data_IF_065095036690
#
_entry.id   IF_065095036690
#
_cell.length_a   1.000
_cell.length_b   1.000
_cell.length_c   1.000
_cell.angle_alpha   90.00
_cell.angle_beta   90.00
_cell.angle_gamma   90.00
#
_symmetry.space_group_name_H-M   'P 1'
#
loop_
_entity.id
_entity.type
_entity.pdbx_description
1 polymer ?
#
# COMPACT_ATOMS: atom_id res chain seq x y z
N UNK A 1 9.45 -7.07 2.49
CA UNK A 1 9.02 -6.15 4.07
C UNK A 1 10.27 -6.64 5.02
N UNK A 2 10.66 -6.15 6.26
CA UNK A 2 11.63 -6.37 6.97
C UNK A 2 10.55 -6.29 8.74
N UNK A 3 11.94 -7.35 9.55
CA UNK A 3 11.42 -7.42 10.56
C UNK A 3 12.14 -7.01 11.61
N UNK A 4 11.76 -5.89 12.70
CA UNK A 4 12.78 -5.01 13.20
C UNK A 4 12.46 -5.60 15.10
N UNK A 5 13.22 -6.25 15.38
CA UNK A 5 13.16 -6.77 16.95
C UNK A 5 13.08 -5.59 17.53
N UNK A 6 12.29 -5.66 19.05
CA UNK A 6 12.47 -5.10 19.90
C UNK A 6 13.53 -4.18 20.46
N UNK A 7 13.63 -2.84 21.27
CA UNK A 7 15.01 -2.38 21.26
C UNK A 7 15.27 -3.20 23.09
N UNK A 8 14.23 -3.40 23.58
CA UNK A 8 14.67 -4.09 24.79
C UNK A 8 14.81 -5.55 24.86
N UNK A 9 15.42 -6.75 24.59
CA UNK A 9 15.66 -7.54 24.23
C UNK A 9 14.86 -8.72 25.42
N UNK A 10 14.08 -9.64 25.35
CA UNK A 10 13.69 -10.55 26.25
C UNK A 10 15.45 -10.99 26.50
N UNK A 11 15.27 -11.72 27.59
CA UNK A 11 16.02 -12.44 28.80
C UNK A 11 15.96 -13.44 28.60
N UNK A 12 15.16 -14.03 27.82
CA UNK A 12 15.25 -15.52 27.64
C UNK A 12 14.96 -16.43 26.39
N UNK A 13 14.72 -15.31 25.31
CA UNK A 13 14.23 -15.76 23.99
C UNK A 13 14.44 -14.82 23.04
N UNK A 14 15.37 -15.68 21.95
CA UNK A 14 16.42 -15.05 21.10
C UNK A 14 15.16 -14.48 20.14
N UNK A 15 15.47 -13.11 18.64
CA UNK A 15 13.95 -13.05 18.51
C UNK A 15 14.07 -13.65 17.19
N UNK A 16 14.76 -14.64 16.75
CA UNK A 16 14.07 -15.57 15.94
C UNK A 16 13.32 -16.55 16.71
N UNK A 17 13.19 -17.13 17.33
CA UNK A 17 12.56 -18.09 18.99
C UNK A 17 10.93 -17.34 18.94
N UNK A 18 11.15 -15.63 19.12
CA UNK A 18 10.18 -14.93 18.92
C UNK A 18 9.06 -14.68 18.07
N UNK A 19 9.91 -14.83 16.88
CA UNK A 19 9.57 -14.90 15.61
C UNK A 19 8.37 -15.65 14.99
N UNK A 20 9.33 -16.66 15.48
CA UNK A 20 8.93 -18.51 15.29
C UNK A 20 7.37 -18.65 16.30
N UNK A 21 7.48 -18.64 17.65
CA UNK A 21 6.50 -18.62 18.41
C UNK A 21 5.29 -17.79 18.11
N UNK A 22 5.00 -16.18 17.60
CA UNK A 22 4.31 -16.07 17.19
C UNK A 22 3.77 -15.91 16.05
N UNK A 23 4.06 -16.25 15.20
CA UNK A 23 3.51 -16.74 13.60
C UNK A 23 3.00 -17.73 13.68
N UNK A 24 2.66 -18.69 14.25
CA UNK A 24 1.88 -19.99 14.59
C UNK A 24 0.58 -20.21 13.88
N UNK A 25 0.24 -21.71 13.26
CA UNK A 25 -1.16 -21.27 13.06
C UNK A 25 -2.11 -20.75 14.01
N UNK A 26 -3.10 -19.87 13.43
CA UNK A 26 -4.38 -19.58 14.23
C UNK A 26 -3.76 -18.38 15.40
N UNK A 27 -2.63 -17.92 15.01
CA UNK A 27 -2.32 -16.78 15.70
C UNK A 27 -3.37 -15.79 15.20
N UNK A 28 -4.15 -15.11 15.79
CA UNK A 28 -4.91 -13.57 15.22
C UNK A 28 -4.95 -12.17 15.89
N UNK A 29 -5.23 -11.76 15.18
CA UNK A 29 -5.87 -10.00 15.76
C UNK A 29 -6.68 -9.26 14.93
N UNK A 30 -7.47 -8.62 15.79
CA UNK A 30 -8.30 -7.99 14.55
C UNK A 30 -7.88 -6.39 14.21
N UNK A 31 -8.44 -5.90 13.26
CA UNK A 31 -8.06 -4.36 13.06
C UNK A 31 -9.12 -4.34 11.25
N UNK A 32 -9.65 -3.40 11.95
CA UNK A 32 -10.92 -2.36 10.57
C UNK A 32 -12.29 -3.30 10.88
N UNK A 33 -12.92 -4.10 11.94
CA UNK A 33 -13.21 -5.07 12.18
C UNK A 33 -13.58 -6.42 10.76
N UNK A 34 -11.84 -6.72 11.00
CA UNK A 34 -11.40 -8.10 10.01
C UNK A 34 -10.70 -8.68 10.94
N UNK A 35 -11.03 -10.14 11.48
CA UNK A 35 -10.40 -10.49 12.14
C UNK A 35 -8.61 -11.73 11.40
N UNK A 36 -7.75 -10.97 11.39
CA UNK A 36 -6.66 -11.55 10.51
C UNK A 36 -6.39 -12.69 11.33
N UNK A 37 -5.90 -13.78 10.31
CA UNK A 37 -5.02 -15.30 11.36
C UNK A 37 -3.96 -15.49 10.15
N UNK A 38 -3.21 -15.90 10.80
CA UNK A 38 -2.36 -17.20 10.59
C UNK A 38 -2.67 -18.57 10.26
N UNK A 39 -2.36 -18.85 8.72
CA UNK A 39 -3.14 -20.34 8.35
C UNK A 39 -1.80 -21.62 8.84
N UNK A 40 -1.77 -22.19 8.07
CA UNK A 40 -0.64 -23.38 8.14
C UNK A 40 0.72 -22.68 7.53
N UNK A 41 1.73 -22.76 8.76
CA UNK A 41 2.83 -22.33 8.96
C UNK A 41 3.74 -23.97 8.34
N UNK A 42 4.65 -23.39 7.66
CA UNK A 42 5.87 -24.70 7.56
C UNK A 42 7.41 -23.70 7.46
N UNK A 43 8.51 -24.04 8.05
CA UNK A 43 9.78 -23.82 8.22
C UNK A 43 11.04 -24.44 7.77
N UNK A 44 11.57 -24.33 6.76
CA UNK A 44 12.54 -24.80 5.88
C UNK A 44 13.75 -23.65 5.12
N UNK A 45 14.78 -24.33 5.76
CA UNK A 45 16.33 -23.81 5.26
C UNK A 45 15.87 -22.01 6.00
N UNK A 46 15.68 -22.17 7.24
CA UNK A 46 15.28 -21.09 7.95
C UNK A 46 14.64 -19.55 7.42
N UNK A 47 14.04 -20.34 6.68
CA UNK A 47 12.03 -19.18 5.85
C UNK A 47 11.21 -20.02 6.92
N UNK A 48 10.23 -19.22 7.25
CA UNK A 48 8.89 -19.75 7.91
C UNK A 48 8.09 -19.02 6.47
N UNK A 49 7.14 -19.94 5.68
CA UNK A 49 6.34 -19.71 4.52
C UNK A 49 4.61 -20.24 5.68
N UNK A 50 3.87 -19.27 4.84
CA UNK A 50 2.55 -19.59 5.46
C UNK A 50 1.76 -18.31 4.84
N UNK A 51 0.57 -19.07 5.17
CA UNK A 51 -1.04 -18.10 4.92
C UNK A 51 -0.83 -16.99 5.39
N UNK A 52 -1.36 -16.11 5.20
CA UNK A 52 -1.61 -14.89 6.01
C UNK A 52 -3.51 -14.20 4.93
N UNK A 53 -4.51 -14.16 5.92
CA UNK A 53 -5.49 -13.90 6.09
C UNK A 53 -6.86 -13.53 6.92
N UNK A 54 -7.92 -12.81 6.42
CA UNK A 54 -8.71 -12.09 7.19
C UNK A 54 -10.40 -12.97 6.97
N UNK A 55 -10.95 -13.33 8.06
CA UNK A 55 -12.07 -13.59 7.83
C UNK A 55 -12.99 -12.24 7.82
N UNK A 56 -13.93 -11.51 6.68
CA UNK A 56 -14.37 -11.18 7.07
C UNK A 56 -15.86 -10.68 8.37
N UNK A 57 -16.53 -9.97 9.13
CA UNK A 57 -17.63 -10.41 9.62
C UNK A 57 -18.12 -11.34 8.47
N UNK A 58 -18.88 -12.37 9.26
CA UNK A 58 -19.72 -13.41 8.61
C UNK A 58 -20.88 -12.20 7.51
N UNK A 59 -20.13 -12.52 6.50
CA UNK A 59 -21.07 -11.63 5.34
C UNK A 59 -22.37 -12.40 5.11
N UNK A 60 -23.56 -12.12 5.60
CA UNK A 60 -25.43 -12.60 5.36
C UNK A 60 -25.10 -12.12 3.49
N UNK A 61 -24.83 -13.08 2.76
CA UNK A 61 -24.31 -13.54 0.86
C UNK A 61 -26.45 -14.35 1.25
N UNK A 62 -26.92 -13.02 0.18
CA UNK A 62 -28.37 -13.63 -0.05
C UNK A 62 -27.98 -14.04 -1.44
N UNK A 63 -28.69 -15.28 -1.17
CA UNK A 63 -28.17 -16.58 -2.05
C UNK A 63 -29.90 -16.86 -2.73
N UNK A 64 -29.65 -16.86 -3.51
CA UNK A 64 -31.33 -17.71 -4.72
C UNK A 64 -31.45 -19.13 -4.53
N UNK A 65 -32.15 -19.08 -3.55
CA UNK A 65 -33.31 -20.73 -3.06
C UNK A 65 -33.88 -20.57 -3.86
N UNK A 66 -33.60 -22.35 -4.65
CA UNK A 66 -34.22 -22.52 -6.16
C UNK A 66 -35.82 -23.43 -5.81
N UNK A 67 -35.82 -23.65 -4.34
CA UNK A 67 -37.15 -24.21 -4.20
C UNK A 67 -37.67 -23.80 -3.33
N UNK A 68 -37.54 -22.43 -2.46
CA UNK A 68 -38.21 -21.29 -2.03
C UNK A 68 -38.72 -19.97 -3.45
N UNK A 69 -37.98 -20.31 -4.30
CA UNK A 69 -38.16 -19.36 -5.28
C UNK A 69 -37.67 -17.85 -4.68
N UNK A 70 -36.64 -17.71 -3.65
CA UNK A 70 -36.66 -16.76 -3.07
C UNK A 70 -34.72 -16.27 -2.45
N UNK A 71 -34.75 -14.78 -2.51
CA UNK A 71 -33.19 -15.15 -1.93
C UNK A 71 -33.22 -15.52 0.07
N UNK A 72 -32.07 -16.10 0.04
CA UNK A 72 -31.81 -16.46 1.50
C UNK A 72 -30.57 -15.88 2.00
N UNK A 73 -30.58 -15.77 3.14
CA UNK A 73 -29.77 -14.93 3.96
C UNK A 73 -28.32 -16.40 4.38
N UNK A 74 -27.30 -16.70 3.57
CA UNK A 74 -26.33 -17.21 3.98
C UNK A 74 -25.06 -16.70 4.68
N UNK A 75 -24.84 -17.43 6.15
CA UNK A 75 -23.18 -16.57 6.72
C UNK A 75 -22.30 -17.53 5.61
N UNK A 76 -21.99 -16.43 4.79
CA UNK A 76 -20.35 -17.26 4.22
C UNK A 76 -19.05 -16.82 5.17
N UNK A 77 -18.03 -17.71 4.93
CA UNK A 77 -17.01 -17.53 5.72
C UNK A 77 -15.97 -17.35 4.18
N UNK A 78 -16.18 -16.41 3.55
CA UNK A 78 -15.83 -15.87 2.74
C UNK A 78 -14.16 -15.24 3.06
N UNK A 79 -12.97 -16.18 3.20
CA UNK A 79 -11.98 -15.59 3.95
C UNK A 79 -10.39 -15.24 2.79
N UNK A 80 -10.04 -14.21 2.47
CA UNK A 80 -9.21 -13.68 1.99
C UNK A 80 -7.82 -13.93 2.01
N UNK A 81 -6.84 -14.97 1.70
CA UNK A 81 -5.73 -15.49 1.85
C UNK A 81 -4.90 -14.57 1.29
N UNK A 82 -3.29 -14.67 1.20
CA UNK A 82 -2.14 -13.66 0.95
C UNK A 82 -1.17 -15.54 1.70
N UNK A 83 -0.22 -15.16 0.45
CA UNK A 83 1.12 -16.17 0.73
C UNK A 83 2.15 -15.32 1.74
N UNK A 84 2.86 -15.43 2.23
CA UNK A 84 4.13 -14.76 3.05
C UNK A 84 5.39 -15.79 2.83
N UNK A 85 6.77 -15.24 3.41
CA UNK A 85 8.00 -15.93 4.07
C UNK A 85 8.50 -14.99 4.51
N UNK A 86 8.94 -15.41 5.26
CA UNK A 86 10.03 -14.68 6.47
C UNK A 86 11.47 -15.37 6.70
N UNK A 87 12.21 -14.94 6.20
CA UNK A 87 13.76 -15.39 6.93
C UNK A 87 13.80 -14.62 8.13
N UNK A 88 14.20 -16.24 9.19
CA UNK A 88 14.18 -15.86 10.23
C UNK A 88 15.63 -15.56 11.28
N UNK A 89 16.04 -15.68 10.58
CA UNK A 89 17.96 -15.08 10.74
C UNK A 89 18.00 -13.79 10.16
N UNK A 90 17.08 -13.63 8.87
CA UNK A 90 17.65 -12.14 8.45
C UNK A 90 16.86 -10.94 8.79
N UNK A 91 15.52 -11.65 9.45
CA UNK A 91 14.36 -10.60 9.78
C UNK A 91 13.80 -10.05 8.68
N UNK A 92 13.54 -10.89 6.93
CA UNK A 92 13.55 -10.18 5.86
C UNK A 92 12.17 -10.83 5.38
N UNK A 93 11.50 -10.36 5.21
CA UNK A 93 9.90 -11.18 4.47
C UNK A 93 9.48 -10.86 3.06
N UNK A 94 8.57 -11.86 2.40
CA UNK A 94 8.09 -11.31 0.99
C UNK A 94 6.23 -11.56 1.29
N UNK A 95 5.46 -11.14 0.91
CA UNK A 95 4.00 -11.19 0.89
C UNK A 95 3.51 -10.92 -0.49
N UNK A 96 2.85 -11.31 -0.75
CA UNK A 96 2.34 -11.62 -2.26
C UNK A 96 1.18 -10.26 -1.96
N UNK A 97 1.26 -9.59 -3.12
CA UNK A 97 -0.13 -8.74 -3.50
C UNK A 97 -1.02 -9.37 -3.62
N UNK A 98 -2.27 -8.92 -3.47
CA UNK A 98 -3.57 -9.30 -3.88
C UNK A 98 -4.27 -8.65 -3.92
N UNK A 99 -4.11 -7.04 -4.00
CA UNK A 99 -5.33 -6.47 -4.84
C UNK A 99 -5.64 -6.41 -5.45
N UNK A 100 -7.33 -6.17 -5.35
CA UNK A 100 -7.89 -4.96 -4.77
C UNK A 100 -8.00 -5.42 -2.86
N UNK A 101 -7.61 -6.99 -2.98
CA UNK A 101 -8.50 -7.74 -1.39
C UNK A 101 -7.47 -7.65 -0.25
N UNK A 102 -6.41 -7.91 -1.05
CA UNK A 102 -5.42 -7.92 0.19
C UNK A 102 -3.90 -6.97 -0.52
N UNK A 103 -3.80 -5.82 0.04
CA UNK A 103 -2.43 -5.19 -0.36
C UNK A 103 -1.33 -5.42 0.63
N UNK A 104 -0.08 -5.39 0.04
CA UNK A 104 0.71 -5.23 1.12
C UNK A 104 1.01 -4.48 2.23
N UNK A 105 0.52 -3.41 2.57
CA UNK A 105 0.55 -2.65 3.70
C UNK A 105 -0.48 -3.10 4.76
N UNK A 106 -1.36 -3.70 3.97
CA UNK A 106 -2.34 -4.67 5.24
C UNK A 106 -1.49 -5.78 5.67
N UNK A 107 -1.45 -6.33 5.03
CA UNK A 107 -0.88 -7.64 5.53
C UNK A 107 0.48 -7.19 6.56
N UNK A 108 1.12 -6.40 5.89
CA UNK A 108 2.02 -5.93 6.91
C UNK A 108 1.69 -5.22 8.12
N UNK A 109 1.04 -4.21 7.92
CA UNK A 109 -0.34 -4.05 9.69
C UNK A 109 -0.66 -5.27 10.02
N UNK A 110 -1.42 -6.54 9.89
CA UNK A 110 -1.65 -7.32 10.21
C UNK A 110 -0.65 -8.16 10.66
N UNK A 111 0.37 -9.05 10.13
CA UNK A 111 1.95 -9.07 10.64
C UNK A 111 1.81 -8.51 11.66
N UNK A 112 2.26 -6.91 12.14
CA UNK A 112 2.58 -6.27 12.88
C UNK A 112 1.55 -6.56 14.31
N UNK A 113 0.23 -6.64 13.93
CA UNK A 113 -0.77 -6.50 15.46
C UNK A 113 0.05 -8.29 15.51
N UNK A 114 -0.61 -9.33 15.00
CA UNK A 114 -0.24 -10.26 15.31
C UNK A 114 0.87 -10.88 16.05
N UNK A 115 2.34 -10.46 15.84
CA UNK A 115 3.08 -10.32 16.48
C UNK A 115 3.29 -9.46 17.83
N UNK A 116 2.31 -8.24 17.85
CA UNK A 116 2.47 -7.99 19.56
C UNK A 116 1.10 -7.95 20.16
N UNK A 117 0.07 -8.97 19.93
CA UNK A 117 -0.45 -9.27 20.25
C UNK A 117 -0.55 -9.61 22.09
N UNK A 118 -1.70 -8.85 22.68
CA UNK A 118 -1.22 -9.32 24.30
C UNK A 118 0.14 -9.02 25.01
N UNK A 119 0.94 -7.78 23.90
CA UNK A 119 2.11 -7.26 24.51
C UNK A 119 1.68 -5.66 25.12
N UNK A 120 1.50 -5.78 26.55
CA UNK A 120 1.26 -4.31 26.83
C UNK A 120 2.34 -3.15 26.48
N UNK A 121 3.60 -3.55 26.58
CA UNK A 121 4.87 -2.66 26.60
C UNK A 121 5.34 -1.99 25.40
N UNK A 122 5.31 -1.39 25.11
CA UNK A 122 5.31 -0.89 23.54
C UNK A 122 7.20 -0.72 23.59
N UNK A 123 7.97 -0.84 24.26
CA UNK A 123 9.08 -1.20 24.17
C UNK A 123 9.69 -2.96 23.58
N UNK A 124 8.97 -3.36 24.06
CA UNK A 124 8.68 -4.74 23.56
C UNK A 124 7.99 -5.54 22.37
N UNK A 125 7.29 -4.18 21.48
CA UNK A 125 6.80 -3.95 20.18
C UNK A 125 7.84 -4.48 19.04
N UNK A 126 7.26 -5.54 18.51
CA UNK A 126 8.38 -5.70 16.91
C UNK A 126 7.45 -4.40 16.10
N UNK A 127 8.85 -4.18 15.07
CA UNK A 127 8.48 -3.56 14.13
C UNK A 127 8.13 -4.10 12.75
N UNK A 128 6.68 -4.12 11.80
CA UNK A 128 6.88 -5.01 10.84
C UNK A 128 6.86 -3.52 9.78
N UNK A 129 7.98 -3.55 8.67
CA UNK A 129 8.09 -2.46 8.03
C UNK A 129 8.23 -2.66 6.37
N UNK A 130 7.67 -1.75 5.49
CA UNK A 130 7.94 -2.98 3.87
C UNK A 130 9.35 -1.93 3.33
N UNK A 131 9.97 -3.12 2.91
CA UNK A 131 11.24 -3.15 2.75
C UNK A 131 11.17 -1.38 1.51
N UNK A 132 12.18 -0.27 1.69
CA UNK A 132 11.91 0.53 1.26
C UNK A 132 13.40 1.60 1.37
N UNK A 133 14.00 1.21 0.04
CA UNK A 133 15.38 1.66 -0.04
C UNK A 133 15.49 3.05 -0.41
N UNK A 134 16.01 3.84 0.49
CA UNK A 134 16.46 5.58 0.49
C UNK A 134 17.21 5.40 -0.56
N UNK A 135 16.78 6.31 -1.67
CA UNK A 135 17.43 6.70 -2.93
C UNK A 135 17.16 8.06 -3.61
N UNK A 136 17.77 8.86 -4.04
CA UNK A 136 17.46 9.84 -5.23
C UNK A 136 16.62 9.46 -6.17
N UNK A 137 16.02 10.14 -7.38
CA UNK A 137 15.56 9.98 -8.52
C UNK A 137 16.39 9.28 -9.60
N UNK A 138 17.69 10.38 -8.97
CA UNK A 138 19.38 9.84 -10.31
C UNK A 138 19.19 8.20 -9.95
N UNK A 139 19.50 7.95 -8.68
CA UNK A 139 19.46 6.69 -8.38
C UNK A 139 18.89 5.23 -9.07
N UNK A 140 17.64 5.99 -8.92
CA UNK A 140 16.75 4.68 -8.95
C UNK A 140 16.44 4.55 -10.01
N UNK A 141 16.64 6.07 -11.21
CA UNK A 141 16.31 6.30 -12.54
C UNK A 141 17.69 5.31 -13.42
N UNK A 142 18.91 5.43 -12.54
CA UNK A 142 19.84 4.30 -12.97
C UNK A 142 20.05 2.46 -13.11
N UNK A 143 19.13 2.39 -11.90
CA UNK A 143 18.47 0.88 -11.41
C UNK A 143 17.75 0.20 -12.25
N UNK A 144 16.76 1.18 -12.68
CA UNK A 144 15.79 0.48 -13.58
C UNK A 144 16.14 0.61 -14.96
N UNK A 145 15.98 -0.23 -15.73
CA UNK A 145 16.21 -0.53 -17.18
C UNK A 145 15.34 0.54 -18.05
N UNK A 146 13.89 0.89 -18.06
CA UNK A 146 13.70 1.91 -18.32
C UNK A 146 12.64 2.58 -17.37
N UNK A 147 11.45 3.60 -17.65
CA UNK A 147 10.59 4.20 -16.73
C UNK A 147 9.01 4.10 -17.76
N UNK A 148 8.01 3.45 -16.83
CA UNK A 148 7.16 3.35 -17.85
C UNK A 148 6.03 4.04 -17.85
N UNK A 149 5.91 4.80 -16.10
CA UNK A 149 4.92 5.60 -15.49
C UNK A 149 5.06 6.29 -14.91
N UNK A 150 4.59 7.69 -15.04
CA UNK A 150 5.32 9.04 -13.89
C UNK A 150 3.93 9.19 -13.60
N UNK A 151 3.60 9.89 -12.68
CA UNK A 151 2.06 10.14 -12.02
C UNK A 151 2.75 11.48 -11.47
N UNK A 152 2.07 12.50 -11.50
CA UNK A 152 2.32 14.28 -10.97
C UNK A 152 1.20 14.19 -10.09
N UNK A 153 1.11 14.59 -8.56
CA UNK A 153 0.11 15.24 -8.14
C UNK A 153 0.28 16.72 -7.93
N UNK A 154 0.04 17.58 -8.58
CA UNK A 154 0.44 18.59 -8.37
C UNK A 154 -0.28 19.48 -7.51
N UNK A 155 0.07 20.76 -6.92
CA UNK A 155 -0.92 21.72 -6.44
C UNK A 155 -0.13 23.31 -6.76
N UNK A 156 -1.23 24.27 -6.63
CA UNK A 156 -0.43 25.29 -6.93
C UNK A 156 0.42 25.94 -5.34
N UNK A 157 1.54 26.47 -5.92
CA UNK A 157 2.79 26.99 -5.36
C UNK A 157 2.19 28.14 -4.48
N UNK A 158 2.80 28.50 -3.51
CA UNK A 158 2.60 29.64 -2.34
C UNK A 158 4.67 29.58 -1.81
N UNK A 159 5.53 30.56 -2.99
CA UNK A 159 4.66 31.99 -3.48
C UNK A 159 4.86 31.77 -4.82
N UNK A 160 5.63 31.14 -5.24
CA UNK A 160 5.44 31.17 -6.91
C UNK A 160 6.22 29.83 -7.85
N UNK A 161 5.93 29.54 -8.72
CA UNK A 161 6.08 28.86 -10.01
C UNK A 161 7.90 28.28 -10.23
N UNK A 162 8.77 29.68 -9.97
CA UNK A 162 9.97 29.51 -10.16
C UNK A 162 10.53 28.62 -11.41
N UNK A 163 9.83 29.35 -12.37
CA UNK A 163 10.35 28.76 -14.27
C UNK A 163 10.02 27.25 -14.42
N UNK A 164 8.52 27.19 -13.98
CA UNK A 164 7.87 25.99 -13.96
C UNK A 164 6.78 26.53 -15.36
N UNK A 165 7.44 26.99 -16.13
CA UNK A 165 6.17 27.37 -17.25
C UNK A 165 5.26 26.54 -17.58
N UNK A 166 5.17 25.49 -18.20
CA UNK A 166 4.20 24.77 -18.31
C UNK A 166 3.21 24.52 -17.09
N UNK A 167 3.48 24.01 -16.11
CA UNK A 167 2.83 24.10 -15.04
C UNK A 167 1.82 24.80 -14.41
N UNK A 168 2.78 25.85 -14.33
CA UNK A 168 1.54 27.47 -14.67
C UNK A 168 0.69 28.10 -15.59
N UNK A 169 1.33 27.77 -16.78
CA UNK A 169 0.60 28.69 -18.38
C UNK A 169 -0.68 26.66 -17.65
N UNK A 170 -0.75 25.18 -17.40
CA UNK A 170 -1.85 24.41 -17.18
C UNK A 170 -2.60 24.99 -16.38
N UNK A 171 -2.12 25.38 -14.67
CA UNK A 171 -3.13 25.90 -13.50
C UNK A 171 -3.70 27.05 -13.82
N UNK A 172 -3.35 28.17 -14.69
CA UNK A 172 -3.40 29.54 -15.49
C UNK A 172 -4.56 29.48 -16.00
N UNK A 173 -4.30 28.38 -16.87
CA UNK A 173 -5.53 28.58 -18.03
C UNK A 173 -6.55 27.35 -17.93
N UNK A 174 -6.24 26.48 -16.31
CA UNK A 174 -7.77 25.90 -16.42
C UNK A 174 -8.59 26.29 -14.73
N UNK A 175 -8.01 27.12 -14.22
CA UNK A 175 -7.90 27.72 -12.91
C UNK A 175 -8.57 26.85 -11.80
N UNK A 176 -7.30 25.68 -11.93
CA UNK A 176 -7.35 25.02 -11.52
C UNK A 176 -6.18 25.31 -10.01
N UNK A 177 -6.60 24.73 -9.11
CA UNK A 177 -5.56 24.74 -7.45
C UNK A 177 -5.17 23.31 -7.20
N UNK A 178 -5.53 22.21 -8.12
CA UNK A 178 -4.78 21.12 -7.65
C UNK A 178 -4.74 20.00 -9.21
N UNK A 179 -3.73 19.69 -9.99
CA UNK A 179 -3.57 18.59 -10.95
C UNK A 179 -3.19 17.78 -11.02
N UNK A 180 -3.84 16.18 -11.74
CA UNK A 180 -2.66 15.09 -11.54
C UNK A 180 -2.36 14.79 -13.00
N UNK A 181 -1.22 14.94 -13.15
CA UNK A 181 -0.72 14.30 -14.63
C UNK A 181 -0.17 12.80 -14.48
N UNK A 182 -0.62 12.05 -15.39
CA UNK A 182 -0.33 10.54 -15.81
C UNK A 182 0.37 10.37 -17.07
N UNK A 183 1.62 9.92 -16.93
CA UNK A 183 2.08 9.17 -18.47
C UNK A 183 2.66 7.88 -18.05
N UNK A 184 2.19 6.98 -19.43
CA UNK A 184 2.33 5.96 -19.41
C UNK A 184 2.11 5.41 -20.86
N UNK A 185 4.00 4.72 -20.53
CA UNK A 185 4.19 3.94 -22.34
C UNK A 185 5.45 2.66 -21.33
N UNK A 186 4.61 1.56 -21.99
CA UNK A 186 5.54 -0.04 -21.97
C UNK A 186 6.83 0.02 -22.65
N UNK A 187 7.08 1.12 -23.71
CA UNK A 187 8.16 0.50 -23.99
C UNK A 187 9.67 2.07 -23.58
N UNK A 188 9.02 2.63 -22.86
CA UNK A 188 9.95 3.60 -22.03
C UNK A 188 9.38 5.16 -22.23
N UNK A 189 9.32 5.58 -20.82
CA UNK A 189 9.11 7.21 -21.23
C UNK A 189 10.08 8.34 -21.82
N UNK A 190 9.87 9.10 -22.15
CA UNK A 190 11.53 10.46 -22.03
C UNK A 190 10.61 10.95 -20.66
N UNK A 191 11.46 10.53 -19.30
CA UNK A 191 11.57 11.06 -18.50
C UNK A 191 12.00 13.12 -18.55
N UNK A 192 12.99 13.12 -19.24
CA UNK A 192 13.68 14.04 -19.61
C UNK A 192 13.18 15.42 -20.25
N UNK A 193 11.62 15.35 -20.96
CA UNK A 193 10.99 15.59 -21.30
C UNK A 193 10.51 17.19 -20.57
N UNK A 194 10.65 18.33 -21.10
CA UNK A 194 10.53 19.36 -20.39
C UNK A 194 9.14 19.74 -19.15
N UNK A 195 8.03 19.02 -19.88
CA UNK A 195 7.24 18.86 -18.59
C UNK A 195 7.28 18.08 -17.60
N UNK A 196 7.80 16.98 -17.35
CA UNK A 196 8.12 16.20 -16.77
C UNK A 196 9.17 16.86 -15.69
N UNK A 197 10.21 17.21 -16.59
CA UNK A 197 11.11 17.61 -15.73
C UNK A 197 10.71 18.77 -14.76
N UNK A 198 9.68 19.81 -15.48
CA UNK A 198 8.97 20.82 -14.52
C UNK A 198 8.04 20.34 -13.51
N UNK A 199 7.34 19.31 -14.04
CA UNK A 199 6.65 18.65 -12.90
C UNK A 199 7.20 18.08 -11.64
N UNK A 200 8.77 18.03 -11.87
CA UNK A 200 9.19 17.03 -11.14
C UNK A 200 10.26 18.43 -10.05
N UNK A 201 10.65 19.35 -10.30
CA UNK A 201 11.07 20.51 -9.62
C UNK A 201 10.22 20.79 -8.73
N UNK A 202 8.81 21.25 -9.68
CA UNK A 202 8.36 21.63 -8.56
C UNK A 202 7.56 20.97 -7.35
N UNK A 203 7.54 19.18 -7.49
CA UNK A 203 7.83 18.74 -6.68
C UNK A 203 9.01 18.44 -5.49
N UNK A 204 10.08 18.70 -6.24
CA UNK A 204 10.94 19.00 -5.04
C UNK A 204 10.84 19.46 -4.26
N UNK A 205 10.71 20.66 -4.62
CA UNK A 205 9.77 22.44 -3.94
C UNK A 205 9.07 21.76 -3.01
N UNK A 206 8.24 21.12 -2.80
CA UNK A 206 7.24 20.46 -2.00
C UNK A 206 5.62 21.22 -2.35
N UNK A 207 5.11 21.06 -3.06
CA UNK A 207 4.23 21.52 -4.63
C UNK A 207 3.37 20.06 -4.72
N UNK A 208 3.52 18.99 -4.26
CA UNK A 208 3.01 17.79 -4.83
C UNK A 208 3.91 16.84 -4.63
N UNK A 209 3.38 15.66 -5.11
CA UNK A 209 4.18 14.01 -4.63
C UNK A 209 4.18 13.76 -6.65
N UNK A 210 5.49 13.05 -6.56
CA UNK A 210 5.49 12.66 -7.85
C UNK A 210 5.78 11.00 -7.75
N UNK A 211 5.20 9.95 -8.62
CA UNK A 211 5.67 8.73 -8.74
C UNK A 211 6.02 8.02 -9.71
N UNK A 212 7.06 7.52 -9.75
CA UNK A 212 7.82 6.23 -10.85
C UNK A 212 7.47 5.70 -10.73
N UNK A 213 7.70 4.64 -11.99
CA UNK A 213 7.24 3.58 -11.93
C UNK A 213 8.10 2.90 -13.54
N UNK A 214 9.28 1.73 -12.97
CA UNK A 214 10.13 1.30 -13.97
C UNK A 214 10.03 0.23 -14.20
N UNK A 215 10.85 -0.55 -14.70
CA UNK A 215 10.99 -2.30 -14.60
C UNK A 215 12.40 -2.64 -14.66
N UNK A 216 13.11 -3.80 -13.75
CA UNK A 216 14.60 -4.06 -14.35
C UNK A 216 14.00 -5.29 -14.88
N UNK A 217 14.99 -5.45 -15.79
CA UNK A 217 14.96 -6.96 -16.81
C UNK A 217 16.01 -7.78 -15.91
N UNK A 218 16.07 -8.72 -15.81
CA UNK A 218 16.90 -9.77 -15.06
C UNK A 218 17.57 -10.20 -16.13
N UNK A 219 18.73 -10.62 -16.04
CA UNK A 219 19.33 -11.58 -16.94
C UNK A 219 19.02 -13.28 -17.66
N UNK A 220 17.68 -13.50 -17.05
CA UNK A 220 16.71 -14.72 -17.54
C UNK A 220 15.41 -14.29 -17.94
N UNK A 221 15.50 -12.79 -18.48
CA UNK A 221 13.92 -12.53 -18.68
C UNK A 221 13.15 -12.21 -17.62
N UNK A 222 13.61 -12.31 -16.45
CA UNK A 222 12.50 -11.93 -15.26
C UNK A 222 12.47 -10.02 -15.22
N UNK A 223 11.19 -9.95 -14.95
CA UNK A 223 10.68 -8.71 -15.21
C UNK A 223 10.13 -8.08 -14.03
N UNK A 224 10.92 -7.22 -13.31
CA UNK A 224 11.28 -6.54 -11.90
C UNK A 224 10.25 -5.21 -12.09
N UNK A 225 9.22 -5.10 -11.29
CA UNK A 225 8.59 -3.50 -11.46
C UNK A 225 9.12 -3.17 -10.14
N UNK A 226 9.59 -1.65 -10.21
CA UNK A 226 10.70 -0.97 -9.18
C UNK A 226 9.71 0.46 -8.88
N UNK A 227 9.19 1.26 -8.29
CA UNK A 227 8.47 2.51 -8.11
C UNK A 227 9.48 3.00 -7.40
N UNK A 228 9.50 4.47 -7.42
CA UNK A 228 9.56 5.36 -6.36
C UNK A 228 8.65 6.43 -6.10
N UNK A 229 9.16 6.82 -5.17
CA UNK A 229 8.31 8.63 -4.92
C UNK A 229 9.05 9.36 -4.63
N UNK A 230 9.39 10.40 -5.39
CA UNK A 230 10.20 11.40 -5.18
C UNK A 230 9.66 12.50 -3.98
N UNK A 231 8.68 12.34 -3.53
CA UNK A 231 8.52 13.35 -2.14
C UNK A 231 9.21 12.80 -0.87
N UNK A 232 9.29 11.53 -0.90
CA UNK A 232 9.72 10.85 0.57
C UNK A 232 11.38 9.96 -0.04
N UNK A 233 11.64 9.90 -1.54
CA UNK A 233 12.86 9.91 -1.58
C UNK A 233 13.06 8.64 -1.30
N UNK A 234 12.41 7.25 -1.25
CA UNK A 234 11.91 5.92 -1.29
C UNK A 234 11.64 4.89 -2.48
N UNK A 235 12.44 4.21 -2.86
CA UNK A 235 12.35 2.70 -3.93
C UNK A 235 11.48 1.78 -3.11
N UNK A 236 9.92 1.17 -3.78
CA UNK A 236 9.78 0.28 -3.39
C UNK A 236 9.50 -0.75 -4.46
N UNK A 237 9.87 -2.07 -4.28
CA UNK A 237 10.27 -3.25 -5.24
C UNK A 237 9.38 -4.14 -5.16
N UNK A 238 8.93 -4.69 -6.31
CA UNK A 238 7.62 -5.94 -6.78
C UNK A 238 8.37 -6.75 -7.72
N UNK A 239 8.72 -7.79 -7.14
CA UNK A 239 9.20 -8.79 -8.20
C UNK A 239 8.14 -9.82 -9.11
N UNK A 240 7.79 -9.95 -10.16
CA UNK A 240 6.85 -10.81 -10.57
C UNK A 240 7.53 -12.33 -10.51
N UNK A 241 6.85 -13.38 -9.71
CA UNK A 241 6.82 -14.40 -9.33
C UNK A 241 6.31 -15.26 -9.85
N UNK A 242 6.16 -16.72 -10.76
CA UNK A 242 5.16 -17.23 -11.25
C UNK A 242 3.95 -17.94 -9.98
N UNK A 243 2.73 -17.65 -10.30
CA UNK A 243 1.82 -18.27 -9.23
C UNK A 243 0.92 -19.45 -10.40
N UNK A 244 0.63 -20.20 -9.80
CA UNK A 244 -0.57 -21.28 -9.85
C UNK A 244 -2.05 -20.98 -10.50
N UNK A 245 -2.40 -21.66 -10.89
CA UNK A 245 -3.79 -20.82 -11.86
C UNK A 245 -4.67 -20.30 -10.83
N UNK A 246 -4.95 -20.43 -9.83
CA UNK A 246 -5.91 -19.67 -8.83
C UNK A 246 -5.05 -17.91 -8.01
N UNK A 247 -3.87 -17.80 -8.75
CA UNK A 247 -3.55 -16.45 -8.46
C UNK A 247 -1.90 -16.89 -6.97
N UNK A 248 -2.25 -17.63 -6.68
CA UNK A 248 -1.49 -18.19 -5.66
C UNK A 248 0.19 -18.26 -5.89
N UNK A 249 1.02 -17.17 -5.21
CA UNK A 249 2.29 -17.62 -5.30
C UNK A 249 3.13 -18.75 -4.65
N UNK A 250 3.46 -20.07 -5.11
CA UNK A 250 4.28 -21.41 -4.63
C UNK A 250 4.60 -20.76 -3.59
N UNK A 251 4.97 -21.36 -2.62
CA UNK A 251 5.51 -21.33 -1.28
C UNK A 251 6.76 -21.64 -1.35
N UNK A 252 7.28 -22.65 -2.32
CA UNK A 252 8.64 -23.10 -2.73
C UNK A 252 9.39 -22.00 -3.63
N UNK A 253 8.56 -21.51 -4.60
CA UNK A 253 8.80 -20.53 -5.27
C UNK A 253 9.37 -19.37 -4.62
N UNK A 254 8.48 -18.47 -3.55
CA UNK A 254 8.90 -17.74 -3.08
C UNK A 254 9.95 -17.83 -1.91
N UNK A 255 10.18 -19.03 -1.34
CA UNK A 255 11.35 -19.55 -0.59
C UNK A 255 12.54 -18.99 -1.24
N UNK A 256 12.59 -19.75 -2.35
CA UNK A 256 13.55 -19.83 -3.32
C UNK A 256 13.80 -18.19 -3.29
N UNK A 257 13.20 -17.83 -3.72
CA UNK A 257 13.46 -16.38 -4.54
C UNK A 257 14.12 -15.39 -3.01
N UNK A 258 12.91 -15.68 -1.88
CA UNK A 258 13.70 -14.91 -0.74
C UNK A 258 14.85 -15.64 0.09
N UNK A 259 15.46 -16.54 -0.24
CA UNK A 259 16.70 -17.03 -0.39
C UNK A 259 17.86 -16.37 -1.56
N UNK A 260 17.77 -16.25 -2.67
CA UNK A 260 18.32 -15.50 -3.43
C UNK A 260 18.46 -14.02 -3.52
N UNK A 261 17.69 -13.58 -2.61
CA UNK A 261 17.58 -12.02 -2.37
C UNK A 261 19.07 -11.63 -1.18
N UNK A 262 19.58 -10.59 -1.75
CA UNK A 262 20.85 -10.00 -0.88
C UNK A 262 20.51 -9.97 0.16
N UNK A 263 21.31 -10.39 1.49
CA UNK A 263 21.02 -10.13 2.65
C UNK A 263 21.00 -8.15 3.27
N UNK A 264 19.78 -7.84 3.78
CA UNK A 264 19.69 -6.74 3.66
C UNK A 264 20.60 -5.78 4.48
N UNK A 265 22.07 -6.46 4.84
CA UNK A 265 23.42 -5.59 5.24
C UNK A 265 24.02 -5.77 4.10
N UNK A 266 24.07 -5.98 2.74
CA UNK A 266 25.10 -5.65 2.01
C UNK A 266 24.50 -5.19 0.67
N UNK A 267 23.03 -4.18 1.22
CA UNK A 267 23.05 -3.09 0.26
C UNK A 267 22.89 -1.75 0.51
N UNK A 268 23.24 -1.87 2.09
CA UNK A 268 23.74 -0.34 2.84
C UNK A 268 24.79 0.27 2.65
N UNK A 269 25.54 -0.42 2.30
CA UNK A 269 27.28 -0.25 2.09
C UNK A 269 27.73 0.24 0.91
N UNK A 270 27.25 1.10 -0.19
CA UNK A 270 27.48 1.31 -1.07
C UNK A 270 27.64 2.88 -0.88
N UNK A 271 27.99 4.01 0.06
CA UNK A 271 28.85 5.00 -0.21
C UNK A 271 29.14 5.56 1.31
N UNK A 272 30.87 4.45 0.75
CA UNK A 272 31.87 4.79 2.26
C UNK A 272 32.86 4.30 1.08
N UNK A 273 33.55 4.87 0.01
CA UNK A 273 34.14 4.08 -0.19
C UNK A 273 35.92 4.84 0.60
N UNK A 274 36.21 3.28 0.73
CA UNK A 274 37.97 3.77 1.56
C UNK A 274 38.50 4.43 0.78
N UNK A 275 39.49 5.43 1.97
CA UNK A 275 40.49 6.07 1.47
C UNK A 275 41.05 6.03 2.49
N UNK A 276 42.35 4.90 2.15
CA UNK A 276 43.51 4.91 2.98
C UNK A 276 44.31 5.31 2.55
N UNK A 277 44.97 6.33 2.47
CA UNK A 277 46.19 6.75 2.39
C UNK A 277 46.97 8.08 3.26
N UNK A 278 47.80 7.85 3.90
CA UNK A 278 48.93 8.58 4.95
C UNK A 278 48.99 10.51 4.59
N UNK A 279 48.78 10.75 5.95
CA UNK A 279 49.83 11.95 6.11
C UNK A 279 50.47 12.50 5.59
N UNK A 280 49.58 14.14 5.37
CA UNK A 280 50.58 15.80 5.44
C UNK A 280 49.79 16.39 5.64
N UNK A 281 49.24 17.58 6.29
CA UNK A 281 48.70 18.30 6.40
C UNK A 281 49.76 19.77 6.46
N UNK A 282 49.11 20.96 6.37
CA UNK A 282 47.78 21.37 6.05
C UNK A 282 47.70 22.59 4.97
N UNK A 283 46.47 23.00 4.70
CA UNK A 283 45.98 24.16 4.32
C UNK A 283 44.48 24.25 3.38
N UNK A 284 43.48 24.58 3.47
CA UNK A 284 42.30 25.39 3.01
C UNK A 284 41.02 24.19 2.23
N UNK A 285 39.94 24.05 2.79
CA UNK A 285 39.09 23.58 2.65
C UNK A 285 38.14 23.05 3.04
N UNK A 286 37.39 24.33 4.46
CA UNK A 286 36.09 23.81 4.96
C UNK A 286 35.50 25.11 4.56
N UNK A 287 34.56 24.47 3.91
CA UNK A 287 33.28 25.22 3.53
C UNK A 287 32.50 24.67 2.52
N UNK A 288 31.73 23.37 2.72
CA UNK A 288 30.84 22.63 1.56
C UNK A 288 29.80 21.46 2.23
N UNK A 289 30.64 20.40 2.97
CA UNK A 289 29.29 19.66 3.53
C UNK A 289 28.73 19.77 5.04
N UNK A 290 28.97 20.73 5.69
CA UNK A 290 28.37 20.64 7.05
C UNK A 290 26.62 21.61 6.19
N UNK A 291 26.29 22.42 4.93
CA UNK A 291 25.45 23.12 4.87
C UNK A 291 23.90 21.80 4.10
N UNK A 292 24.47 20.61 3.67
CA UNK A 292 23.97 20.09 3.75
C UNK A 292 22.59 19.02 4.60
N UNK A 293 23.64 18.76 5.47
CA UNK A 293 22.60 18.12 6.82
C UNK A 293 21.89 18.73 7.91
N UNK A 294 22.12 20.39 7.62
CA UNK A 294 21.33 21.22 7.73
C UNK A 294 20.50 21.36 7.29
N UNK A 295 20.03 21.47 5.83
CA UNK A 295 18.88 21.46 5.25
C UNK A 295 17.84 20.28 5.14
N UNK A 296 18.48 19.12 5.72
CA UNK A 296 17.45 17.99 5.67
C UNK A 296 16.56 18.10 7.24
N UNK A 297 17.59 18.23 8.17
CA UNK A 297 16.33 18.87 9.56
C UNK A 297 15.62 19.88 10.05
N UNK A 298 16.18 21.08 9.11
CA UNK A 298 15.10 22.29 8.78
C UNK A 298 14.05 21.51 8.23
N UNK A 299 14.37 20.84 6.77
CA UNK A 299 12.81 20.05 6.36
C UNK A 299 12.16 19.07 7.19
N UNK A 300 12.63 18.63 7.67
CA UNK A 300 12.19 17.47 8.91
C UNK A 300 11.34 17.97 9.54
N UNK A 301 12.00 19.44 10.17
CA UNK A 301 10.84 20.47 11.08
C UNK A 301 9.93 21.15 10.49
N UNK A 302 9.65 21.46 9.13
CA UNK A 302 8.70 22.41 8.77
C UNK A 302 7.74 21.64 8.37
N UNK A 303 7.92 20.37 7.88
CA UNK A 303 6.89 18.89 7.78
C UNK A 303 6.30 18.69 8.78
N UNK A 304 6.69 18.90 10.04
CA UNK A 304 6.40 18.74 11.34
C UNK A 304 5.39 19.56 11.99
N UNK A 305 5.50 21.07 11.72
CA UNK A 305 4.63 22.14 12.01
C UNK A 305 3.36 22.03 11.12
N UNK A 306 3.82 22.08 9.78
CA UNK A 306 2.34 22.13 9.16
C UNK A 306 1.41 20.69 8.99
N UNK A 307 1.61 19.63 10.04
CA UNK A 307 0.61 18.54 10.47
C UNK A 307 -0.28 18.85 11.93
N UNK A 308 1.17 20.07 12.65
CA UNK A 308 0.11 20.22 13.91
C UNK A 308 -0.39 21.29 13.75
N UNK A 309 -0.27 22.13 13.48
CA UNK A 309 -1.19 23.74 12.98
C UNK A 309 -2.24 23.17 11.68
N UNK A 310 -2.59 21.93 11.21
CA UNK A 310 -3.44 21.19 10.88
C UNK A 310 -4.30 20.80 11.88
N UNK A 311 -4.32 20.54 12.84
CA UNK A 311 -5.07 19.39 14.00
C UNK A 311 -5.11 20.31 14.68
N UNK A 312 -4.71 21.29 15.01
CA UNK A 312 -5.25 22.48 16.34
C UNK A 312 -6.49 23.15 15.78
N UNK A 313 -7.19 23.77 14.43
CA UNK A 313 -8.11 24.09 14.43
C UNK A 313 -9.45 22.95 14.06
N UNK A 314 -10.30 21.67 15.37
CA UNK A 314 -10.93 21.08 15.88
C UNK A 314 -10.72 21.00 17.46
N UNK A 315 -10.95 21.95 18.10
CA UNK A 315 -11.15 22.26 19.86
C UNK A 315 -11.24 22.96 20.31
N UNK A 316 -12.54 23.31 20.48
CA UNK A 316 -13.19 23.65 21.75
C UNK A 316 -14.44 24.80 21.45
N UNK A 317 -15.76 24.01 21.47
CA UNK A 317 -16.68 25.25 21.83
C UNK A 317 -17.56 24.20 22.61
N UNK A 318 -17.95 24.68 23.72
CA UNK A 318 -18.20 24.33 25.21
C UNK A 318 -19.66 25.02 25.07
N UNK A 319 -21.13 24.38 24.75
CA UNK A 319 -22.20 24.55 25.00
C UNK A 319 -23.16 23.31 25.39
N UNK A 320 -23.63 23.43 26.33
CA UNK A 320 -24.47 22.78 27.54
C UNK A 320 -25.84 23.00 26.86
N UNK A 321 -26.79 22.82 26.58
CA UNK A 321 -28.10 22.91 26.80
C UNK A 321 -29.55 21.85 25.93
N UNK A 322 -30.12 21.71 27.07
CA UNK A 322 -31.52 21.43 26.14
C UNK A 322 -32.01 20.15 25.21
N UNK A 323 -32.73 19.23 25.44
CA UNK A 323 -33.78 18.48 24.60
C UNK A 323 -34.69 18.87 24.16
N UNK A 324 -34.90 18.78 22.70
CA UNK A 324 -35.98 19.02 22.04
C UNK A 324 -36.32 17.52 21.18
N UNK A 325 -37.91 17.14 21.36
CA UNK A 325 -38.09 16.14 19.88
C UNK A 325 -38.13 16.21 19.21
N UNK A 326 -37.43 15.14 18.25
CA UNK A 326 -37.95 15.66 16.89
C UNK A 326 -38.98 16.04 16.03
N UNK A 327 -39.29 16.80 15.52
CA UNK A 327 -40.10 17.35 14.52
C UNK A 327 -40.88 15.94 13.43
N UNK A 328 -42.43 15.84 13.84
CA UNK A 328 -42.90 14.70 12.79
C UNK A 328 -43.02 15.05 11.32
N UNK A 329 -42.81 15.54 10.81
CA UNK A 329 -42.51 15.76 9.45
C UNK A 329 -41.74 14.77 8.40
N UNK A 330 -40.94 14.03 9.15
CA UNK A 330 -39.77 13.34 8.14
C UNK A 330 -40.79 11.96 8.13
N UNK A 331 -41.50 11.64 9.37
CA UNK A 331 -42.99 10.25 9.22
C UNK A 331 -43.93 10.37 8.18
N UNK A 332 -44.30 12.02 7.78
CA UNK A 332 -45.22 12.12 7.11
C UNK A 332 -44.98 11.42 5.37
N UNK A 333 -43.26 12.18 4.89
CA UNK A 333 -42.59 11.99 3.38
C UNK A 333 -42.70 10.49 3.39
N UNK A 334 -42.34 9.51 4.54
CA UNK A 334 -42.16 8.32 3.99
C UNK A 334 -43.45 7.74 4.30
N UNK A 335 -44.68 7.86 4.67
CA UNK A 335 -45.43 7.20 4.63
C UNK A 335 -46.39 7.81 3.31
N UNK A 336 -46.61 8.74 2.60
CA UNK A 336 -46.79 8.77 1.14
C UNK A 336 -45.73 7.98 0.04
N UNK A 337 -44.28 8.22 0.43
CA UNK A 337 -43.44 7.32 -0.59
C UNK A 337 -44.37 5.92 -0.61
N UNK A 338 -44.95 4.99 1.14
CA UNK A 338 -45.39 3.77 0.72
C UNK A 338 -46.04 3.34 0.20
N UNK A 339 -47.39 4.54 0.10
CA UNK A 339 -48.83 4.04 -1.21
C UNK A 339 -48.47 4.52 -2.51
N UNK A 340 -47.36 5.29 -2.93
CA UNK A 340 -47.30 5.01 -3.98
C UNK A 340 -46.74 3.46 -4.58
N UNK A 341 -46.25 2.96 -3.71
CA UNK A 341 -45.43 1.73 -4.10
C UNK A 341 -46.76 0.50 -4.39
N UNK A 342 -47.58 0.64 -3.73
CA UNK A 342 -48.31 -0.75 -3.57
C UNK A 342 -49.49 -0.17 -4.51
N UNK A 343 -49.47 1.15 -5.70
CA UNK A 343 -50.68 0.99 -6.91
C UNK A 343 -50.00 0.86 -8.09
N UNK A 344 -48.95 0.52 -8.06
CA UNK A 344 -48.13 -0.07 -9.47
C UNK A 344 -48.52 -1.62 -9.73
N UNK A 345 -49.82 -1.16 -10.36
CA UNK A 345 -50.17 -2.34 -11.27
C UNK A 345 -49.45 -2.83 -12.03
N UNK A 346 -48.78 -3.87 -12.56
CA UNK A 346 -47.42 -4.30 -13.65
C UNK A 346 -48.80 -4.54 -14.63
N UNK A 347 -48.69 -3.89 -15.92
CA UNK A 347 -49.33 -4.83 -17.00
C UNK A 347 -48.87 -6.88 -16.95
N UNK A 348 -50.13 -7.12 -17.72
CA UNK A 348 -49.70 -8.81 -17.80
C UNK A 348 -48.87 -8.56 -19.46
N UNK A 349 -47.72 -9.75 -19.14
CA UNK A 349 -47.05 -9.66 -20.51
C UNK A 349 -48.12 -11.06 -21.67
N UNK A 350 -48.41 -10.69 -22.52
CA UNK A 350 -48.99 -11.46 -23.20
C UNK A 350 -48.61 -12.99 -23.60
N UNK A 351 -49.38 -14.15 -23.12
CA UNK A 351 -49.09 -15.47 -22.61
C UNK A 351 -48.39 -15.60 -24.23
N UNK A 352 -47.07 -16.27 -24.55
CA UNK A 352 -46.72 -16.84 -25.74
C UNK A 352 -47.16 -18.19 -26.04
N UNK A 353 -47.89 -17.57 -27.45
CA UNK A 353 -48.20 -18.65 -28.30
C UNK A 353 -48.37 -19.90 -28.21
N UNK A 354 -48.93 -21.20 -28.08
CA UNK A 354 -48.83 -22.46 -28.32
C UNK A 354 -48.60 -22.30 -30.05
N UNK A 355 -47.21 -22.99 -30.54
CA UNK A 355 -46.97 -23.68 -31.94
C UNK A 355 -46.89 -24.90 -31.92
N UNK A 356 -47.93 -25.68 -31.82
CA UNK A 356 -48.05 -26.80 -32.30
C UNK A 356 -47.94 -27.46 -33.92
N UNK A 357 -47.50 -28.41 -33.75
CA UNK A 357 -47.57 -29.51 -35.36
C UNK A 357 -46.38 -29.33 -35.86
N UNK A 358 -45.72 -30.60 -36.54
CA UNK A 358 -45.13 -30.86 -37.41
C UNK A 358 -44.91 -32.41 -37.38
N UNK A 359 -45.61 -33.17 -37.56
CA UNK A 359 -45.64 -34.81 -38.08
C UNK A 359 -44.94 -34.21 -39.47
N UNK A 360 -44.22 -35.40 -39.49
CA UNK A 360 -44.14 -36.18 -41.30
C UNK A 360 -43.21 -37.73 -40.69
N UNK A 361 -43.89 -38.79 -41.00
CA UNK A 361 -43.25 -39.85 -41.16
C UNK A 361 -42.43 -40.05 -42.61
N UNK A 362 -40.80 -40.85 -42.29
CA UNK A 362 -40.64 -41.52 -42.63
C UNK A 362 -39.75 -42.88 -42.11
#
# INVERSE_FOLDING_TARGET
>A
MRFVPPESGSLFETPTEQLRARLTPGASSESYGREWRIGRVQTRDDVLTGRLGFSGEGGVEEIWDDEAKDFRDQISYRGVTTVFAVHLEQFTGLVQDRAPAIKVDSAIRALRLILNDGIKDKTLHWKVEAYRRKATLSEWRRSVTRVTKVRFSLSEPNPSWKGSRNVEDLFNETGSRSATAIFENALGLNVDAEFIKQSQNHVDRGYGDGRYTGVKEGPNGEVTESKYNSAIGIEEQNDELAADPNGEVNVEVMRSHLLELPPTSAVATLAESDETEEDETPESIQQADDHAEAEIEDRLLQGKRVYDEAHEVLGDDDAEGDSDEPDGDAERELRELREIADTAHLPELPSAGDNGEGDDDK
#
